data_IF_037737018855
#
_entry.id   IF_037737018855
#
_cell.length_a   1.000
_cell.length_b   1.000
_cell.length_c   1.000
_cell.angle_alpha   90.00
_cell.angle_beta   90.00
_cell.angle_gamma   90.00
#
_symmetry.space_group_name_H-M   'P 1'
#
loop_
_entity.id
_entity.type
_entity.pdbx_description
1 polymer ?
#
# COMPACT_ATOMS: atom_id res chain seq x y z
N UNK A 1 -33.62 -8.51 -20.73
CA UNK A 1 -32.38 -7.10 -21.40
C UNK A 1 -31.33 -8.04 -20.97
N UNK A 2 -30.49 -8.33 -21.93
CA UNK A 2 -28.96 -8.60 -21.98
C UNK A 2 -27.96 -7.81 -20.98
N UNK A 3 -27.74 -8.02 -20.09
CA UNK A 3 -26.84 -7.07 -19.57
C UNK A 3 -25.48 -7.55 -20.31
N UNK A 4 -24.82 -6.33 -20.98
CA UNK A 4 -23.25 -6.15 -21.70
C UNK A 4 -22.42 -6.31 -20.10
N UNK A 5 -21.35 -7.03 -19.78
CA UNK A 5 -20.55 -6.90 -18.89
C UNK A 5 -19.42 -5.74 -19.81
N UNK A 6 -18.91 -5.47 -19.34
CA UNK A 6 -17.00 -5.40 -20.16
C UNK A 6 -15.63 -5.94 -18.73
N UNK A 7 -15.37 -6.66 -19.88
CA UNK A 7 -14.26 -7.07 -18.48
C UNK A 7 -12.78 -6.09 -19.18
N UNK A 8 -12.85 -5.48 -18.08
CA UNK A 8 -11.40 -5.10 -17.90
C UNK A 8 -10.16 -5.85 -17.14
N UNK A 9 -8.60 -6.59 -17.99
CA UNK A 9 -7.92 -7.53 -17.44
C UNK A 9 -7.29 -6.42 -16.77
N UNK A 10 -7.08 -7.47 -15.42
CA UNK A 10 -6.08 -7.21 -14.24
C UNK A 10 -4.82 -7.81 -15.17
N UNK A 11 -3.59 -6.92 -15.75
CA UNK A 11 -2.28 -7.13 -16.14
C UNK A 11 -0.75 -6.40 -15.31
N UNK A 12 -0.60 -7.64 -14.95
CA UNK A 12 0.68 -7.42 -14.19
C UNK A 12 1.85 -7.85 -15.26
N UNK A 13 3.13 -7.33 -15.12
CA UNK A 13 4.31 -8.33 -15.94
C UNK A 13 4.59 -9.46 -15.56
N UNK A 14 4.19 -10.16 -14.11
CA UNK A 14 4.19 -11.79 -13.89
C UNK A 14 3.02 -12.78 -13.82
N UNK A 15 1.91 -12.00 -14.99
CA UNK A 15 0.52 -12.84 -14.69
C UNK A 15 0.21 -12.40 -13.20
N UNK A 16 -1.23 -12.76 -13.49
CA UNK A 16 -2.17 -13.11 -12.24
C UNK A 16 -2.52 -14.67 -11.62
N UNK A 17 -2.81 -15.11 -10.67
CA UNK A 17 -2.46 -16.45 -10.77
C UNK A 17 -4.57 -16.47 -9.85
N UNK A 18 -4.78 -15.08 -9.08
CA UNK A 18 -5.77 -14.99 -8.18
C UNK A 18 -5.96 -13.64 -7.44
N UNK A 19 -7.32 -13.18 -7.25
CA UNK A 19 -7.66 -12.00 -6.85
C UNK A 19 -9.05 -11.71 -6.29
N UNK A 20 -9.04 -10.99 -4.94
CA UNK A 20 -10.46 -11.41 -4.16
C UNK A 20 -10.09 -9.70 -4.37
N UNK A 21 -11.97 -8.97 -4.37
CA UNK A 21 -12.00 -7.39 -4.53
C UNK A 21 -13.00 -7.04 -3.28
N UNK A 22 -13.21 -5.82 -3.01
CA UNK A 22 -13.83 -5.22 -1.73
C UNK A 22 -15.20 -4.21 -2.82
N UNK A 23 -15.93 -3.58 -1.83
CA UNK A 23 -16.77 -2.69 -2.26
C UNK A 23 -15.95 -1.65 -2.95
N UNK A 24 -15.21 -1.30 -2.27
CA UNK A 24 -14.77 -0.01 -2.89
C UNK A 24 -13.63 -0.58 -4.23
N UNK A 25 -13.75 -1.78 -4.59
CA UNK A 25 -13.23 -1.73 -5.74
C UNK A 25 -11.42 -2.64 -5.76
N UNK A 26 -10.92 -2.09 -4.50
CA UNK A 26 -9.64 -2.42 -4.48
C UNK A 26 -9.66 -3.99 -4.47
N UNK A 27 -8.42 -4.48 -4.85
CA UNK A 27 -7.72 -5.95 -5.86
C UNK A 27 -6.84 -6.27 -4.32
N UNK A 28 -6.86 -7.15 -4.17
CA UNK A 28 -5.87 -7.94 -3.56
C UNK A 28 -5.66 -9.41 -4.40
N UNK A 29 -4.34 -10.36 -4.61
CA UNK A 29 -4.28 -10.87 -4.80
C UNK A 29 -2.54 -11.36 -4.50
N UNK A 30 -2.34 -12.17 -5.65
CA UNK A 30 -0.39 -12.82 -6.27
C UNK A 30 -0.24 -13.28 -7.46
N UNK A 31 1.14 -12.94 -7.60
CA UNK A 31 1.28 -12.99 -8.84
C UNK A 31 2.32 -14.52 -9.13
N UNK A 32 3.07 -15.20 -10.27
CA UNK A 32 3.62 -15.87 -10.69
C UNK A 32 4.60 -16.28 -9.94
N UNK A 33 5.20 -15.27 -9.25
CA UNK A 33 6.86 -15.30 -8.21
C UNK A 33 6.41 -15.69 -7.17
N UNK A 34 4.93 -15.82 -6.24
CA UNK A 34 4.00 -15.76 -5.34
C UNK A 34 3.91 -14.78 -4.58
N UNK A 35 4.66 -13.54 -4.87
CA UNK A 35 4.25 -12.14 -4.16
C UNK A 35 2.80 -11.27 -4.42
N UNK A 36 2.55 -11.36 -3.02
CA UNK A 36 1.13 -10.06 -3.42
C UNK A 36 1.20 -9.38 -3.20
N UNK A 37 -0.16 -8.84 -4.11
CA UNK A 37 -0.42 -7.48 -4.36
C UNK A 37 -1.80 -6.48 -3.91
N UNK A 38 -1.55 -5.80 -3.96
CA UNK A 38 -3.21 -4.41 -3.36
C UNK A 38 -2.48 -3.81 -4.32
N UNK A 39 -3.80 -3.91 -5.37
CA UNK A 39 -4.46 -2.83 -6.30
C UNK A 39 -5.64 -2.06 -5.70
N UNK A 40 -5.05 -0.59 -5.81
CA UNK A 40 -6.24 0.43 -5.68
C UNK A 40 -6.30 1.81 -6.92
N UNK A 41 -7.12 2.18 -7.56
CA UNK A 41 -7.44 2.96 -8.76
C UNK A 41 -6.29 2.81 -9.66
N UNK A 42 -6.09 1.02 -10.13
CA UNK A 42 -5.13 1.06 -11.07
C UNK A 42 -3.33 0.79 -10.87
N UNK A 43 -3.14 1.74 -9.83
CA UNK A 43 -1.97 1.65 -8.94
C UNK A 43 -1.81 -0.01 -8.58
N UNK A 44 -0.70 -0.61 -8.77
CA UNK A 44 -0.26 -2.18 -7.85
C UNK A 44 0.92 -1.48 -6.35
N UNK A 45 0.78 -2.01 -5.37
CA UNK A 45 1.26 -2.04 -4.56
C UNK A 45 1.80 -3.50 -4.19
N UNK A 46 2.66 -4.04 -4.56
CA UNK A 46 3.35 -5.14 -3.89
C UNK A 46 3.79 -5.28 -2.53
N UNK A 47 3.49 -6.30 -1.92
CA UNK A 47 3.57 -6.60 -0.41
C UNK A 47 4.10 -8.09 0.06
N UNK A 48 4.73 -8.20 1.05
CA UNK A 48 5.56 -9.33 1.41
C UNK A 48 5.03 -9.56 2.80
N UNK A 49 4.92 -10.33 3.34
CA UNK A 49 4.44 -10.82 4.58
C UNK A 49 5.87 -12.04 5.11
N UNK A 50 6.32 -11.05 6.18
CA UNK A 50 7.76 -11.61 6.96
C UNK A 50 8.00 -12.70 7.01
N UNK A 51 8.64 -13.95 6.23
CA UNK A 51 8.87 -14.94 6.60
C UNK A 51 8.37 -16.09 5.72
N UNK A 52 7.67 -15.38 4.74
CA UNK A 52 6.78 -16.01 3.74
C UNK A 52 7.73 -16.20 2.23
N UNK A 53 7.45 -16.99 2.09
CA UNK A 53 8.04 -17.62 0.38
C UNK A 53 7.14 -16.88 -0.54
N UNK A 54 5.74 -18.09 -0.38
CA UNK A 54 4.28 -17.42 -1.29
C UNK A 54 3.43 -16.76 -0.28
N UNK A 55 2.92 -16.23 -0.58
CA UNK A 55 1.86 -14.73 -0.12
C UNK A 55 0.39 -15.39 -0.75
N UNK A 56 -0.70 -16.02 -0.15
CA UNK A 56 -1.84 -16.02 -0.48
C UNK A 56 -2.73 -14.85 0.05
N UNK A 57 -3.63 -14.51 -0.31
CA UNK A 57 -4.22 -13.35 0.19
C UNK A 57 -5.67 -13.77 0.26
N UNK A 58 -6.39 -14.27 0.90
CA UNK A 58 -7.68 -15.07 0.94
C UNK A 58 -8.72 -13.90 0.86
N UNK A 59 -9.16 -12.64 1.46
CA UNK A 59 -9.88 -11.61 1.48
C UNK A 59 -8.80 -10.29 2.04
N UNK A 60 -10.11 -9.40 1.81
CA UNK A 60 -9.96 -8.20 1.86
C UNK A 60 -11.38 -7.45 2.48
N UNK A 61 -11.03 -6.13 3.35
CA UNK A 61 -12.17 -5.40 3.62
C UNK A 61 -12.31 -4.32 3.36
N UNK A 62 -13.11 -3.04 3.14
CA UNK A 62 -13.67 -1.77 2.96
C UNK A 62 -12.38 -1.22 3.84
N UNK A 63 -11.74 -1.21 5.58
CA UNK A 63 -11.09 -0.53 6.18
C UNK A 63 -9.56 -0.94 5.48
N UNK A 64 -9.13 -1.75 4.23
CA UNK A 64 -8.16 -2.42 3.46
C UNK A 64 -7.28 -3.18 4.23
N UNK A 65 -7.90 -3.71 5.38
CA UNK A 65 -7.33 -5.10 5.75
C UNK A 65 -7.43 -6.02 5.19
N UNK A 66 -6.51 -7.05 5.00
CA UNK A 66 -6.24 -8.28 4.34
C UNK A 66 -5.97 -9.44 5.41
N UNK A 67 -6.48 -10.68 4.86
CA UNK A 67 -6.46 -11.64 5.47
C UNK A 67 -5.59 -12.99 4.62
N UNK A 68 -4.82 -13.84 4.73
CA UNK A 68 -4.83 -14.54 4.09
C UNK A 68 -3.94 -15.42 5.00
N UNK A 69 -3.21 -16.26 4.12
CA UNK A 69 -1.67 -17.56 4.78
C UNK A 69 -0.60 -17.11 3.92
N UNK A 70 0.75 -17.37 4.27
CA UNK A 70 2.17 -17.48 3.90
C UNK A 70 2.19 -18.84 4.06
N UNK A 71 2.92 -19.25 2.81
CA UNK A 71 3.86 -20.20 3.01
C UNK A 71 5.37 -19.87 3.00
N UNK A 72 5.89 -20.27 4.19
CA UNK A 72 7.16 -20.57 4.56
C UNK A 72 8.58 -21.06 3.77
N UNK A 73 7.85 -22.05 3.71
CA UNK A 73 8.85 -23.62 3.17
C UNK A 73 8.33 -24.13 2.12
N UNK A 74 7.00 -24.08 1.66
CA UNK A 74 6.27 -24.78 0.60
C UNK A 74 5.56 -26.06 1.38
N UNK A 75 5.61 -25.91 2.50
CA UNK A 75 4.78 -27.09 3.34
C UNK A 75 4.05 -26.38 4.70
N UNK A 76 4.65 -25.50 5.68
CA UNK A 76 4.71 -24.74 6.57
C UNK A 76 3.53 -23.14 5.90
N UNK A 77 2.18 -23.47 6.41
CA UNK A 77 1.50 -22.06 6.08
C UNK A 77 1.05 -21.56 7.52
N UNK A 78 1.46 -20.19 7.64
CA UNK A 78 0.95 -18.91 8.61
C UNK A 78 -0.29 -18.12 8.06
N UNK A 79 -1.17 -17.97 9.15
CA UNK A 79 -2.25 -17.40 8.98
C UNK A 79 -1.58 -16.04 9.54
N UNK A 80 -2.10 -14.84 8.61
CA UNK A 80 -1.58 -13.77 8.49
C UNK A 80 -2.83 -12.70 8.88
N UNK A 81 -2.62 -11.38 9.27
CA UNK A 81 -3.22 -10.02 9.32
C UNK A 81 -2.69 -9.04 8.99
N UNK A 82 -2.86 -8.31 7.43
CA UNK A 82 -2.00 -7.43 7.20
C UNK A 82 -3.01 -6.02 7.14
N UNK A 83 -3.09 -5.08 8.19
CA UNK A 83 -3.26 -3.85 8.20
C UNK A 83 -2.68 -2.85 7.56
N UNK A 84 -3.21 -1.97 6.43
CA UNK A 84 -2.40 -1.25 5.77
C UNK A 84 -1.97 0.01 6.90
N UNK A 85 -0.63 0.28 7.36
CA UNK A 85 -0.20 0.97 7.99
C UNK A 85 -0.44 2.49 7.10
N UNK A 86 -1.10 3.54 7.95
CA UNK A 86 -0.95 5.09 7.66
C UNK A 86 -0.05 5.34 7.19
N UNK A 87 0.37 6.19 5.91
CA UNK A 87 1.90 6.65 5.83
C UNK A 87 2.13 7.36 6.43
N UNK A 88 3.25 7.84 7.70
CA UNK A 88 3.61 7.98 9.00
C UNK A 88 3.65 9.23 9.26
N UNK A 89 2.83 9.68 10.16
CA UNK A 89 2.17 11.18 10.83
C UNK A 89 3.22 11.40 10.44
N UNK A 90 5.22 11.06 10.51
CA UNK A 90 6.24 11.48 10.13
C UNK A 90 6.70 12.27 9.43
N UNK A 91 5.55 11.99 7.76
CA UNK A 91 6.17 12.90 6.77
C UNK A 91 5.45 14.02 6.57
N UNK A 92 3.94 14.23 7.22
CA UNK A 92 3.12 15.67 7.76
C UNK A 92 4.04 16.16 8.73
N UNK A 93 4.73 15.95 9.66
CA UNK A 93 5.46 16.38 10.76
C UNK A 93 7.11 16.77 10.29
N UNK A 94 7.63 16.22 9.55
CA UNK A 94 8.74 16.27 8.74
C UNK A 94 8.27 17.92 7.87
N UNK A 95 7.44 17.79 7.14
CA UNK A 95 7.36 19.06 6.06
C UNK A 95 6.74 20.24 7.03
N UNK A 96 6.09 19.87 7.72
CA UNK A 96 6.01 21.36 9.12
C UNK A 96 7.21 21.32 9.96
N UNK A 97 7.97 20.46 10.47
CA UNK A 97 9.31 21.18 10.89
C UNK A 97 9.91 21.73 10.00
N UNK A 98 10.64 21.32 8.48
CA UNK A 98 11.07 22.17 7.32
C UNK A 98 10.69 23.93 7.49
N UNK A 99 9.24 23.46 7.32
CA UNK A 99 8.88 24.91 7.23
C UNK A 99 8.78 26.10 8.05
N UNK A 100 8.87 25.22 9.39
CA UNK A 100 8.48 26.50 10.76
C UNK A 100 10.31 26.54 10.73
N UNK A 101 10.91 25.85 10.27
CA UNK A 101 12.45 26.17 10.69
C UNK A 101 13.08 26.85 9.96
N UNK A 102 12.22 26.75 8.10
CA UNK A 102 12.93 27.92 7.20
C UNK A 102 12.23 29.70 7.76
N UNK A 103 10.92 28.99 7.95
CA UNK A 103 10.39 30.54 8.40
C UNK A 103 11.11 31.10 9.89
N UNK A 104 11.58 30.35 10.97
CA UNK A 104 12.30 31.17 11.86
C UNK A 104 13.67 31.87 11.63
N UNK A 105 14.23 30.66 10.46
CA UNK A 105 15.33 31.41 9.90
C UNK A 105 15.44 32.58 8.67
N UNK A 106 13.99 32.63 8.20
CA UNK A 106 13.68 33.98 7.77
C UNK A 106 13.46 34.84 8.77
N UNK A 107 12.68 35.09 9.50
CA UNK A 107 12.53 35.92 10.56
C UNK A 107 13.75 36.52 11.40
N UNK A 108 14.41 35.19 11.76
CA UNK A 108 15.95 35.88 12.41
C UNK A 108 16.93 36.73 12.01
N UNK A 109 16.71 36.61 10.25
CA UNK A 109 17.58 37.33 9.44
C UNK A 109 17.61 38.68 9.13
N UNK A 110 15.63 39.06 9.01
CA UNK A 110 15.14 40.27 8.79
C UNK A 110 15.28 41.21 9.75
N UNK A 111 15.62 40.74 11.48
CA UNK A 111 15.55 40.91 12.40
C UNK A 111 16.91 41.83 12.76
N UNK A 112 18.02 41.62 12.21
CA UNK A 112 19.37 41.79 12.49
C UNK A 112 19.96 43.01 11.35
N UNK A 113 19.14 43.11 10.36
CA UNK A 113 19.61 44.54 9.57
C UNK A 113 18.51 45.76 9.36
N UNK A 114 18.19 45.87 10.47
CA UNK A 114 17.12 47.30 10.81
C UNK A 114 17.94 48.51 11.56
N UNK A 115 19.02 48.13 11.66
CA UNK A 115 19.96 48.78 12.19
C UNK A 115 21.08 49.44 11.74
N UNK A 116 20.88 49.87 10.88
CA UNK A 116 22.03 50.89 10.19
C UNK A 116 21.11 52.04 9.19
#
# INVERSE_FOLDING_TARGET
>A
MKQRTTMKPIVLLSGVFFAVVNDLGHVVGYDGAGAGFLRINDKFSPFTVPGGVVTFPTSINNAGQIAGFVSLDGVTSRAFLATPVPEPASVGLMSFGIIGLAAWRYRKRRSISSWV
#
